data_IF_820959547904
#
_entry.id   IF_820959547904
#
_cell.length_a   1.000
_cell.length_b   1.000
_cell.length_c   1.000
_cell.angle_alpha   90.00
_cell.angle_beta   90.00
_cell.angle_gamma   90.00
#
_symmetry.space_group_name_H-M   'P 1'
#
loop_
_entity.id
_entity.type
_entity.pdbx_description
1 polymer ?
#
# COMPACT_ATOMS: atom_id res chain seq x y z
N UNK A 1 -7.81 2.00 -69.14
CA UNK A 1 -6.71 2.67 -70.15
C UNK A 1 -6.64 3.84 -70.19
N UNK A 2 -5.50 4.26 -69.80
CA UNK A 2 -3.73 3.98 -70.05
C UNK A 2 -2.86 4.51 -68.94
N UNK A 3 -1.86 3.87 -68.51
CA UNK A 3 -0.81 4.00 -68.32
C UNK A 3 0.70 4.62 -68.57
N UNK A 4 1.28 5.45 -68.39
CA UNK A 4 2.56 5.67 -67.96
C UNK A 4 3.57 6.08 -67.07
N UNK A 5 4.27 4.85 -66.43
CA UNK A 5 5.68 5.12 -66.08
C UNK A 5 6.20 5.98 -66.98
N UNK A 6 7.70 6.72 -66.15
CA UNK A 6 8.19 6.59 -64.91
C UNK A 6 10.15 7.75 -65.13
N UNK A 7 9.98 7.83 -63.94
CA UNK A 7 11.71 8.60 -64.01
C UNK A 7 12.04 8.76 -62.68
N UNK A 8 12.89 8.08 -61.84
CA UNK A 8 13.36 8.67 -60.95
C UNK A 8 15.37 9.30 -60.82
N UNK A 9 15.67 9.81 -60.49
CA UNK A 9 17.46 10.00 -60.13
C UNK A 9 17.79 11.07 -59.00
N UNK A 10 18.16 10.60 -58.42
CA UNK A 10 19.10 11.11 -57.35
C UNK A 10 18.97 12.32 -56.49
N UNK A 11 19.34 12.07 -55.46
CA UNK A 11 19.56 12.96 -54.23
C UNK A 11 21.21 13.62 -54.60
N UNK A 12 21.35 14.65 -53.61
CA UNK A 12 22.11 14.76 -51.99
C UNK A 12 21.67 16.54 -51.37
N UNK A 13 21.89 16.16 -49.90
CA UNK A 13 22.66 16.97 -48.85
C UNK A 13 22.36 18.34 -48.51
N UNK A 14 21.57 18.36 -47.39
CA UNK A 14 21.53 19.63 -46.58
C UNK A 14 20.84 20.96 -46.49
N UNK A 15 20.56 21.19 -45.52
CA UNK A 15 20.49 22.04 -44.63
C UNK A 15 19.60 23.12 -44.81
N UNK A 16 18.63 23.34 -43.99
CA UNK A 16 18.62 24.44 -42.49
C UNK A 16 17.58 23.88 -41.29
N UNK A 17 17.94 23.78 -40.66
CA UNK A 17 17.60 24.76 -39.32
C UNK A 17 16.22 24.38 -38.94
N UNK A 18 16.06 23.23 -37.81
CA UNK A 18 14.31 22.90 -36.63
C UNK A 18 14.87 24.06 -35.37
N UNK A 19 14.13 24.65 -34.89
CA UNK A 19 13.95 25.07 -34.01
C UNK A 19 12.74 24.65 -33.68
N UNK A 20 12.22 24.15 -31.77
CA UNK A 20 11.73 23.67 -31.42
C UNK A 20 10.47 23.46 -31.04
N UNK A 21 9.36 22.26 -30.93
CA UNK A 21 8.23 22.97 -30.42
C UNK A 21 8.16 22.48 -29.16
N UNK A 22 7.32 22.82 -28.19
CA UNK A 22 7.36 23.17 -26.72
C UNK A 22 6.50 22.04 -26.52
N UNK A 23 7.55 21.25 -25.45
CA UNK A 23 6.92 20.14 -24.79
C UNK A 23 6.57 20.54 -23.28
N UNK A 24 5.32 21.08 -22.88
CA UNK A 24 4.76 20.84 -22.05
C UNK A 24 3.19 20.58 -22.17
N UNK A 25 3.40 19.36 -21.99
CA UNK A 25 1.60 18.07 -21.93
C UNK A 25 2.18 17.01 -22.00
N UNK A 26 3.10 16.32 -21.03
CA UNK A 26 3.14 14.90 -21.33
C UNK A 26 3.74 14.62 -19.59
N UNK A 27 2.76 14.79 -18.71
CA UNK A 27 2.99 14.53 -17.17
C UNK A 27 1.81 14.68 -16.79
N UNK A 28 0.69 13.46 -17.63
CA UNK A 28 -0.87 13.17 -16.96
C UNK A 28 -0.19 11.73 -16.96
N UNK A 29 -0.68 11.07 -15.59
CA UNK A 29 -0.85 9.68 -15.01
C UNK A 29 1.28 9.40 -14.81
N UNK A 30 1.50 9.55 -14.20
CA UNK A 30 2.16 8.79 -13.14
C UNK A 30 1.28 8.10 -11.60
N UNK A 31 1.05 7.27 -11.54
CA UNK A 31 0.61 6.27 -10.37
C UNK A 31 1.37 6.73 -9.13
N UNK A 32 1.29 7.85 -8.10
CA UNK A 32 2.03 8.10 -7.05
C UNK A 32 1.94 7.09 -6.13
N UNK A 33 2.54 6.09 -6.30
CA UNK A 33 3.18 5.18 -5.73
C UNK A 33 4.03 5.88 -4.10
N UNK A 34 3.31 5.07 -3.26
CA UNK A 34 4.05 5.72 -1.66
C UNK A 34 5.67 5.22 -2.11
N UNK A 35 5.74 4.27 -2.99
CA UNK A 35 7.45 3.51 -2.39
C UNK A 35 8.46 4.53 -3.53
N UNK A 36 8.16 5.34 -4.35
CA UNK A 36 9.20 6.39 -5.62
C UNK A 36 9.88 7.10 -4.91
N UNK A 37 9.59 7.87 -3.56
CA UNK A 37 10.19 8.30 -2.55
C UNK A 37 10.94 7.55 -1.74
N UNK A 38 10.88 6.89 -1.05
CA UNK A 38 11.75 5.92 -0.19
C UNK A 38 12.88 6.22 -0.46
N UNK A 39 13.91 7.04 -0.07
CA UNK A 39 15.59 6.98 0.01
C UNK A 39 16.12 5.51 0.81
N UNK A 40 16.01 4.66 -0.70
CA UNK A 40 16.67 3.23 -0.42
C UNK A 40 17.97 3.55 -0.30
N UNK A 41 18.01 3.43 1.50
CA UNK A 41 19.01 3.43 1.92
C UNK A 41 19.71 2.07 1.71
N UNK A 42 20.90 2.02 1.08
CA UNK A 42 21.51 0.91 0.36
C UNK A 42 21.27 -0.16 1.70
N UNK A 43 20.46 -1.11 1.34
CA UNK A 43 19.68 -2.19 1.97
C UNK A 43 20.68 -3.45 1.58
N UNK A 44 21.40 -3.33 2.79
CA UNK A 44 22.53 -4.67 2.70
C UNK A 44 21.76 -5.69 1.88
N UNK A 45 22.39 -6.77 1.55
CA UNK A 45 21.80 -7.48 0.98
C UNK A 45 21.41 -8.99 1.92
N UNK A 46 19.80 -8.93 2.80
CA UNK A 46 19.42 -9.36 3.61
C UNK A 46 19.69 -11.20 3.76
N UNK A 47 20.59 -11.31 4.21
CA UNK A 47 21.01 -12.50 4.27
C UNK A 47 20.10 -13.27 5.90
N UNK A 48 19.02 -13.81 5.58
CA UNK A 48 18.12 -13.80 6.73
C UNK A 48 19.23 -15.00 7.84
N UNK A 49 18.26 -15.30 8.52
CA UNK A 49 19.03 -16.51 9.24
C UNK A 49 19.73 -17.65 8.89
N UNK A 50 20.26 -17.47 7.90
CA UNK A 50 21.01 -18.76 7.36
C UNK A 50 20.31 -20.46 7.29
N UNK A 51 19.67 -20.31 6.56
CA UNK A 51 20.02 -22.39 6.13
C UNK A 51 20.56 -22.35 5.45
N UNK A 52 21.26 -23.45 6.21
CA UNK A 52 22.52 -24.20 5.71
C UNK A 52 22.49 -25.46 4.33
N UNK A 53 21.31 -24.50 3.48
CA UNK A 53 21.43 -25.04 2.01
C UNK A 53 23.09 -25.11 1.57
N UNK A 54 23.23 -26.52 1.03
CA UNK A 54 24.88 -26.67 0.43
C UNK A 54 24.53 -26.17 -1.08
N UNK A 55 23.71 -26.32 -1.67
CA UNK A 55 23.26 -26.30 -3.33
C UNK A 55 24.09 -24.77 -3.65
N UNK A 56 25.06 -25.09 -4.65
CA UNK A 56 25.22 -23.95 -5.82
C UNK A 56 24.14 -23.72 -6.27
N UNK A 57 24.89 -22.27 -6.41
CA UNK A 57 23.93 -20.89 -7.20
C UNK A 57 23.20 -21.69 -8.52
N UNK A 58 23.97 -22.58 -9.37
CA UNK A 58 23.61 -23.33 -10.15
C UNK A 58 22.96 -24.16 -10.44
N UNK A 59 22.42 -24.82 -9.13
CA UNK A 59 21.27 -25.38 -8.79
C UNK A 59 20.14 -25.45 -7.67
N UNK A 60 20.22 -23.80 -7.38
CA UNK A 60 18.88 -23.14 -6.60
C UNK A 60 17.66 -23.18 -8.07
N UNK A 61 16.68 -22.70 -7.40
CA UNK A 61 15.38 -22.34 -8.20
C UNK A 61 15.65 -20.83 -8.24
N UNK A 62 15.28 -20.21 -10.11
CA UNK A 62 15.36 -18.83 -9.82
C UNK A 62 13.93 -18.35 -9.59
N UNK A 63 13.92 -17.19 -9.00
CA UNK A 63 12.96 -16.49 -9.11
C UNK A 63 13.27 -14.99 -9.75
N UNK A 64 12.40 -14.87 -11.12
CA UNK A 64 12.87 -13.33 -11.85
C UNK A 64 11.92 -12.73 -11.31
N UNK A 65 12.07 -11.25 -10.88
CA UNK A 65 10.80 -10.31 -10.63
C UNK A 65 10.85 -9.48 -12.09
N UNK A 66 9.52 -9.74 -12.24
CA UNK A 66 8.98 -9.48 -13.80
C UNK A 66 8.78 -7.71 -13.78
N UNK A 67 8.56 -6.73 -12.40
CA UNK A 67 9.00 -5.62 -12.05
C UNK A 67 10.28 -5.28 -11.76
N UNK A 68 11.11 -4.73 -12.50
CA UNK A 68 12.43 -4.48 -12.08
C UNK A 68 12.40 -3.37 -10.93
N UNK A 69 12.01 -2.35 -10.75
CA UNK A 69 11.61 -0.97 -10.27
C UNK A 69 11.99 -1.52 -8.77
N UNK A 70 11.07 -2.75 -8.48
CA UNK A 70 10.72 -2.99 -7.01
C UNK A 70 11.93 -4.11 -6.52
N UNK A 71 12.89 -4.27 -7.58
CA UNK A 71 13.67 -5.85 -6.79
C UNK A 71 14.31 -4.73 -5.91
N UNK A 72 14.46 -6.06 -4.98
CA UNK A 72 15.33 -5.02 -3.39
C UNK A 72 16.57 -5.78 -3.19
N UNK A 73 17.51 -5.80 -4.56
CA UNK A 73 18.98 -6.22 -4.17
C UNK A 73 19.41 -5.41 -4.98
N UNK A 74 20.19 -4.09 -4.97
CA UNK A 74 21.20 -3.02 -5.37
C UNK A 74 22.21 -3.16 -4.61
N UNK A 75 23.23 -3.17 -5.90
CA UNK A 75 23.33 -2.87 -7.19
C UNK A 75 23.28 -4.00 -7.92
N UNK A 76 23.37 -5.19 -7.46
CA UNK A 76 23.19 -6.14 -8.31
C UNK A 76 21.84 -6.21 -9.06
N UNK A 77 21.88 -6.88 -10.46
CA UNK A 77 20.48 -7.82 -10.80
C UNK A 77 20.18 -9.52 -10.75
N UNK A 78 20.66 -9.69 -9.87
CA UNK A 78 20.92 -11.19 -9.53
C UNK A 78 21.55 -11.03 -7.84
N UNK A 79 20.86 -11.91 -7.36
CA UNK A 79 21.33 -12.12 -5.53
C UNK A 79 20.98 -13.36 -5.33
N UNK A 80 21.86 -14.14 -4.26
CA UNK A 80 21.41 -15.47 -3.64
C UNK A 80 20.72 -15.31 -2.47
N UNK A 81 19.24 -16.08 -2.29
CA UNK A 81 18.91 -15.35 -1.03
C UNK A 81 18.90 -16.16 -0.04
N UNK A 82 19.25 -16.48 1.02
CA UNK A 82 19.32 -17.84 2.40
C UNK A 82 18.21 -17.16 3.10
N UNK A 83 16.89 -18.23 3.25
CA UNK A 83 15.91 -17.96 3.93
C UNK A 83 15.59 -19.18 5.30
N UNK A 84 14.61 -18.91 6.00
CA UNK A 84 14.46 -19.55 6.55
C UNK A 84 14.80 -21.53 6.55
N UNK A 85 13.96 -21.56 5.50
CA UNK A 85 13.78 -23.33 5.21
C UNK A 85 14.82 -23.53 3.70
N UNK A 86 14.97 -22.69 2.88
CA UNK A 86 15.23 -22.80 1.11
C UNK A 86 16.02 -21.22 1.01
N UNK A 87 16.94 -21.65 0.02
CA UNK A 87 18.03 -20.79 -0.74
C UNK A 87 17.54 -21.10 -2.32
N UNK A 88 17.48 -19.41 -2.80
CA UNK A 88 17.15 -19.05 -4.27
C UNK A 88 18.25 -18.33 -4.85
N UNK A 89 18.23 -18.56 -6.60
CA UNK A 89 18.86 -17.43 -6.95
C UNK A 89 17.69 -16.03 -7.57
N UNK A 90 17.54 -15.16 -6.59
CA UNK A 90 16.63 -14.17 -7.43
C UNK A 90 17.26 -13.09 -8.30
N UNK A 91 16.76 -12.54 -9.54
CA UNK A 91 17.20 -11.97 -10.29
C UNK A 91 15.67 -11.03 -10.79
N UNK A 92 16.13 -9.73 -11.13
CA UNK A 92 15.82 -9.18 -12.33
C UNK A 92 15.83 -9.40 -13.81
N UNK A 93 16.55 -9.87 -14.13
CA UNK A 93 17.54 -10.19 -15.72
C UNK A 93 16.08 -11.04 -16.00
N UNK A 94 15.48 -10.92 -17.24
CA UNK A 94 14.41 -11.20 -17.86
C UNK A 94 14.65 -12.38 -18.98
N UNK A 95 16.08 -12.37 -19.56
CA UNK A 95 16.71 -13.48 -20.01
C UNK A 95 16.18 -14.98 -19.70
N UNK A 96 16.10 -14.78 -18.53
CA UNK A 96 16.32 -16.40 -17.44
C UNK A 96 14.85 -16.97 -17.45
N UNK A 97 13.56 -16.06 -18.37
CA UNK A 97 12.72 -16.10 -18.06
C UNK A 97 11.82 -17.58 -18.84
N UNK A 98 12.33 -18.25 -19.54
CA UNK A 98 12.51 -19.52 -20.14
C UNK A 98 13.22 -20.63 -19.18
N UNK A 99 14.12 -20.52 -18.62
CA UNK A 99 14.85 -21.17 -18.09
C UNK A 99 14.04 -22.54 -17.01
N UNK A 100 14.03 -23.78 -17.25
CA UNK A 100 13.60 -24.75 -16.51
C UNK A 100 13.75 -24.56 -14.73
N UNK A 101 14.41 -23.85 -14.80
CA UNK A 101 15.05 -23.70 -12.88
C UNK A 101 14.06 -22.36 -12.12
N UNK A 102 13.82 -21.62 -13.73
CA UNK A 102 12.83 -20.34 -12.85
C UNK A 102 11.33 -21.02 -12.59
N UNK A 103 11.75 -21.21 -11.42
CA UNK A 103 10.24 -21.97 -10.85
C UNK A 103 9.24 -20.55 -10.55
N UNK A 104 9.36 -19.29 -10.22
CA UNK A 104 8.15 -18.28 -10.11
C UNK A 104 9.04 -16.77 -10.47
N UNK A 105 7.70 -16.38 -11.43
CA UNK A 105 8.00 -14.76 -11.59
C UNK A 105 7.19 -14.16 -10.65
N UNK A 106 7.61 -12.70 -10.10
CA UNK A 106 7.22 -12.18 -8.71
C UNK A 106 6.53 -10.89 -9.89
N UNK A 107 5.95 -10.16 -9.54
CA UNK A 107 5.20 -9.05 -10.09
C UNK A 107 4.78 -8.36 -8.90
N UNK A 108 5.10 -7.06 -9.28
CA UNK A 108 4.15 -5.92 -8.29
C UNK A 108 3.26 -5.35 -9.23
N UNK A 109 2.50 -5.48 -8.21
CA UNK A 109 0.87 -5.27 -8.81
C UNK A 109 0.83 -3.69 -9.71
N UNK A 110 1.48 -2.56 -8.79
CA UNK A 110 1.43 -1.29 -9.53
C UNK A 110 1.82 -1.40 -11.09
N UNK A 111 2.78 -2.05 -11.31
CA UNK A 111 3.77 -2.34 -12.89
C UNK A 111 2.76 -3.47 -13.87
N UNK A 112 1.69 -3.79 -12.66
CA UNK A 112 1.21 -5.26 -13.78
C UNK A 112 0.73 -5.16 -15.01
N UNK A 113 1.28 -5.25 -16.10
CA UNK A 113 -0.11 -5.08 -17.48
C UNK A 113 -0.38 -6.66 -18.13
N UNK A 114 -1.93 -6.69 -18.30
CA UNK A 114 -1.64 -8.05 -18.21
C UNK A 114 -1.58 -8.42 -19.93
N UNK A 115 -1.19 -7.23 -20.71
CA UNK A 115 -1.00 -7.30 -22.31
C UNK A 115 0.72 -7.61 -22.17
N UNK A 116 1.51 -7.23 -21.23
CA UNK A 116 2.91 -7.89 -20.71
C UNK A 116 3.76 -8.74 -20.14
N UNK A 117 2.16 -9.60 -19.68
CA UNK A 117 2.30 -10.53 -18.89
C UNK A 117 2.97 -11.80 -19.50
N UNK A 118 4.24 -12.89 -18.97
CA UNK A 118 4.69 -13.17 -20.08
C UNK A 118 4.12 -14.84 -20.47
N UNK A 119 3.54 -14.51 -21.44
CA UNK A 119 2.90 -15.72 -21.93
C UNK A 119 3.71 -16.06 -23.30
N UNK A 120 3.07 -17.77 -23.54
CA UNK A 120 2.67 -18.56 -23.00
C UNK A 120 2.91 -18.69 -21.54
N UNK A 121 2.59 -18.91 -20.51
CA UNK A 121 2.92 -19.07 -19.04
C UNK A 121 3.17 -20.80 -19.16
N UNK A 122 4.68 -21.27 -18.56
CA UNK A 122 5.12 -22.19 -18.50
C UNK A 122 4.31 -23.13 -17.40
N UNK A 123 3.89 -24.37 -17.70
CA UNK A 123 3.60 -25.56 -16.55
C UNK A 123 4.24 -25.35 -15.08
N UNK A 124 5.61 -25.09 -14.82
CA UNK A 124 6.57 -25.30 -13.97
C UNK A 124 6.65 -23.60 -12.92
N UNK A 125 6.23 -22.75 -13.75
CA UNK A 125 6.53 -21.79 -13.09
C UNK A 125 4.94 -21.20 -12.46
N UNK A 126 5.29 -20.76 -10.98
CA UNK A 126 4.09 -20.11 -10.51
C UNK A 126 4.30 -18.57 -10.43
N UNK A 127 2.97 -17.90 -10.42
CA UNK A 127 3.77 -16.03 -10.80
C UNK A 127 3.15 -15.68 -8.77
N UNK A 128 3.70 -15.24 -8.61
CA UNK A 128 3.58 -14.15 -7.52
C UNK A 128 3.75 -12.99 -7.60
N UNK A 129 2.60 -12.33 -6.67
CA UNK A 129 2.19 -11.03 -6.72
C UNK A 129 2.30 -10.27 -5.17
N UNK A 130 3.35 -9.54 -5.47
CA UNK A 130 3.07 -8.38 -4.33
C UNK A 130 2.41 -7.07 -4.60
N UNK A 131 1.63 -6.42 -3.97
CA UNK A 131 0.42 -5.27 -3.83
C UNK A 131 -0.05 -4.97 -2.45
N UNK A 132 0.37 -3.72 -2.23
CA UNK A 132 -0.27 -3.20 -1.15
C UNK A 132 -1.12 -2.08 -1.32
N UNK A 133 -0.98 -1.85 -2.48
CA UNK A 133 -2.08 -0.68 -2.99
C UNK A 133 -3.45 -0.86 -3.06
N UNK A 134 -4.21 0.47 -2.90
CA UNK A 134 -5.91 0.62 -3.50
C UNK A 134 -6.16 -0.24 -4.96
N UNK A 135 -7.17 -0.57 -4.93
CA UNK A 135 -7.99 -0.95 -6.22
C UNK A 135 -7.84 -0.01 -7.18
N UNK A 136 -7.47 1.47 -6.42
CA UNK A 136 -7.59 2.86 -7.53
C UNK A 136 -6.13 2.81 -8.33
N UNK A 137 -5.09 2.08 -8.20
CA UNK A 137 -3.82 1.59 -8.65
C UNK A 137 -3.67 0.73 -9.52
N UNK A 138 -4.33 -0.45 -9.16
CA UNK A 138 -4.70 -1.46 -10.32
C UNK A 138 -6.22 -2.26 -10.29
N UNK A 139 -7.23 -1.75 -10.96
CA UNK A 139 -8.92 -2.17 -10.68
C UNK A 139 -8.51 -3.94 -10.83
N UNK A 140 -7.86 -4.36 -12.11
CA UNK A 140 -7.69 -5.36 -12.44
C UNK A 140 -7.52 -6.66 -11.42
N UNK A 141 -6.80 -6.11 -10.02
CA UNK A 141 -6.29 -7.34 -9.58
C UNK A 141 -7.71 -7.21 -8.25
N UNK A 142 -8.33 -6.13 -8.41
CA UNK A 142 -9.27 -6.59 -7.50
C UNK A 142 -10.65 -7.71 -7.82
N UNK A 143 -10.58 -7.30 -9.41
CA UNK A 143 -11.42 -8.66 -9.77
C UNK A 143 -10.67 -9.73 -9.83
N UNK A 144 -12.01 -10.68 -9.87
CA UNK A 144 -11.51 -12.33 -9.43
C UNK A 144 -11.02 -12.75 -10.91
N UNK A 145 -10.95 -11.99 -12.08
CA UNK A 145 -10.30 -12.65 -13.08
C UNK A 145 -8.62 -12.59 -13.14
N UNK A 146 -8.07 -11.29 -12.56
CA UNK A 146 -6.91 -10.60 -11.90
C UNK A 146 -6.21 -11.37 -11.15
N UNK A 147 -6.82 -11.52 -9.96
CA UNK A 147 -6.14 -12.01 -8.81
C UNK A 147 -5.87 -13.50 -9.30
N UNK A 148 -7.05 -14.34 -9.59
CA UNK A 148 -6.44 -15.67 -10.13
C UNK A 148 -5.63 -16.03 -10.82
N UNK A 149 -4.89 -15.29 -11.46
CA UNK A 149 -3.39 -15.39 -12.15
C UNK A 149 -2.11 -15.62 -11.62
N UNK A 150 -1.96 -15.16 -9.98
CA UNK A 150 -1.22 -15.71 -9.41
C UNK A 150 -1.57 -16.70 -8.40
N UNK A 151 -0.49 -17.31 -7.98
CA UNK A 151 -0.53 -18.69 -7.04
C UNK A 151 -0.14 -18.12 -5.73
N UNK A 152 1.17 -16.79 -5.40
CA UNK A 152 0.86 -16.64 -4.13
C UNK A 152 0.65 -15.27 -4.51
N UNK A 153 0.59 -14.59 -2.94
CA UNK A 153 -0.12 -12.75 -2.68
C UNK A 153 0.46 -12.67 -1.52
N UNK A 154 1.28 -11.10 -2.05
CA UNK A 154 1.66 -10.42 -0.46
C UNK A 154 0.75 -9.04 -1.11
N UNK A 155 -0.43 -8.97 0.00
CA UNK A 155 -1.41 -7.92 0.06
C UNK A 155 -1.75 -7.22 1.41
N UNK A 156 -3.21 -5.94 1.45
CA UNK A 156 -3.33 -5.76 2.05
C UNK A 156 -4.09 -6.82 3.50
N UNK A 157 -4.42 -7.53 2.16
CA UNK A 157 -6.08 -8.88 2.76
C UNK A 157 -5.25 -9.65 3.90
N UNK A 158 -5.37 -9.55 4.61
CA UNK A 158 -5.37 -10.88 5.43
C UNK A 158 -5.61 -11.90 5.43
N UNK A 159 -6.47 -11.94 4.33
CA UNK A 159 -6.35 -13.70 3.89
C UNK A 159 -5.47 -13.56 2.60
N UNK A 160 -4.82 -13.14 2.29
CA UNK A 160 -3.28 -13.19 1.26
C UNK A 160 -2.66 -14.20 1.81
N UNK A 161 -1.74 -14.82 0.77
CA UNK A 161 -0.91 -15.99 1.32
C UNK A 161 0.23 -15.05 2.34
N UNK A 162 0.79 -14.23 2.05
CA UNK A 162 1.88 -13.23 2.93
C UNK A 162 1.21 -12.15 3.13
N UNK A 163 0.01 -11.52 4.63
CA UNK A 163 -0.40 -10.64 4.54
C UNK A 163 0.47 -8.90 4.98
N UNK A 164 0.05 -8.32 4.38
CA UNK A 164 0.58 -6.75 4.67
C UNK A 164 -0.34 -6.04 5.35
N UNK A 165 -1.52 -6.37 5.73
CA UNK A 165 -2.70 -5.95 6.76
C UNK A 165 -2.10 -4.71 7.86
N UNK A 166 -0.56 -5.03 8.19
CA UNK A 166 -0.25 -4.14 9.65
C UNK A 166 1.08 -3.18 9.21
N UNK A 167 1.59 -2.99 7.44
CA UNK A 167 2.44 -2.58 7.03
C UNK A 167 3.08 -1.19 7.62
N UNK A 168 1.74 -0.43 7.59
CA UNK A 168 1.67 1.32 8.11
C UNK A 168 1.62 0.99 9.26
N UNK A 169 1.94 0.29 10.54
CA UNK A 169 1.99 -0.12 11.86
C UNK A 169 3.29 -0.81 12.27
N UNK A 170 4.47 0.05 12.16
CA UNK A 170 5.93 -0.70 12.14
C UNK A 170 6.00 -1.18 13.51
N UNK A 171 5.31 -0.88 14.83
CA UNK A 171 5.31 -1.41 16.37
C UNK A 171 4.16 -1.00 16.95
N UNK A 172 4.18 -1.64 18.50
CA UNK A 172 3.16 -1.35 19.20
C UNK A 172 4.35 -0.25 19.42
N UNK A 173 5.40 0.31 19.99
CA UNK A 173 5.80 1.63 20.53
C UNK A 173 5.36 2.77 19.84
N UNK A 174 5.40 2.24 18.63
CA UNK A 174 4.63 3.67 17.23
C UNK A 174 3.44 3.69 17.64
N UNK A 175 2.58 3.26 18.30
CA UNK A 175 0.87 3.50 18.80
C UNK A 175 1.23 4.78 20.15
N UNK A 176 2.79 4.14 21.00
CA UNK A 176 2.84 4.69 22.22
C UNK A 176 3.88 6.40 21.86
N UNK A 177 5.08 5.98 21.15
CA UNK A 177 5.70 7.35 20.79
C UNK A 177 5.49 8.01 19.68
N UNK A 178 5.84 9.36 19.68
CA UNK A 178 6.20 10.35 20.88
C UNK A 178 4.72 10.27 21.96
N UNK A 179 4.87 10.50 23.02
CA UNK A 179 3.40 11.10 23.97
C UNK A 179 2.52 11.93 22.88
N UNK A 180 1.54 11.79 23.25
CA UNK A 180 0.90 12.63 23.02
C UNK A 180 0.96 14.35 23.42
N UNK A 181 0.43 15.39 22.82
CA UNK A 181 0.73 16.66 23.14
C UNK A 181 -0.07 16.87 24.19
N UNK A 182 0.05 17.47 25.54
CA UNK A 182 -0.87 17.82 26.22
C UNK A 182 -2.17 18.93 26.44
N UNK A 183 -3.01 18.02 26.51
CA UNK A 183 -4.73 18.68 25.97
C UNK A 183 -4.60 20.00 26.30
N UNK A 184 -3.75 20.77 27.03
CA UNK A 184 -4.04 22.38 27.62
C UNK A 184 -3.72 22.93 26.48
N UNK A 185 -2.08 22.15 25.68
CA UNK A 185 -1.82 22.93 24.28
C UNK A 185 -2.62 23.27 22.93
N UNK A 186 -3.36 21.81 23.35
CA UNK A 186 -4.02 21.66 21.91
C UNK A 186 -5.76 22.92 22.12
N UNK A 187 -5.94 22.83 23.34
CA UNK A 187 -6.81 23.73 23.14
C UNK A 187 -6.46 25.49 23.36
N UNK A 188 -5.10 25.54 23.64
CA UNK A 188 -4.85 26.99 23.56
C UNK A 188 -4.39 27.02 22.03
N UNK A 189 -4.23 26.37 20.96
CA UNK A 189 -4.30 26.41 19.69
C UNK A 189 -5.28 26.49 19.05
N UNK A 190 -6.68 25.99 19.78
CA UNK A 190 -7.90 25.93 19.12
C UNK A 190 -8.60 27.02 20.00
N UNK A 191 -8.26 27.90 20.94
CA UNK A 191 -8.37 29.23 21.68
C UNK A 191 -7.85 30.40 20.36
N UNK A 192 -6.82 29.88 19.96
CA UNK A 192 -5.99 30.87 18.88
C UNK A 192 -6.31 30.52 17.71
N UNK A 193 -7.62 29.93 17.64
CA UNK A 193 -8.48 30.06 15.43
C UNK A 193 -7.89 28.86 15.39
N UNK A 194 -7.13 27.64 15.40
CA UNK A 194 -7.00 26.66 14.52
C UNK A 194 -8.82 25.60 14.89
N UNK A 195 -8.79 25.23 13.70
CA UNK A 195 -9.89 24.33 13.89
C UNK A 195 -9.85 23.23 14.65
N UNK A 196 -10.74 22.30 14.83
CA UNK A 196 -11.21 21.06 15.50
C UNK A 196 -10.43 20.03 14.71
N UNK A 197 -10.52 20.17 13.64
CA UNK A 197 -10.41 19.14 12.85
C UNK A 197 -9.32 19.06 11.44
N UNK A 198 -8.47 18.43 11.32
CA UNK A 198 -7.62 18.62 9.97
C UNK A 198 -7.91 17.61 9.00
N UNK A 199 -7.94 18.00 7.91
CA UNK A 199 -8.17 17.29 6.56
C UNK A 199 -6.59 17.65 5.76
N UNK A 200 -6.14 16.44 5.21
CA UNK A 200 -4.40 16.30 5.08
C UNK A 200 -4.18 15.29 3.72
N UNK A 201 -5.17 15.39 2.42
CA UNK A 201 -5.52 14.84 1.58
C UNK A 201 -4.70 15.24 0.29
N UNK A 202 -4.39 14.90 -0.78
CA UNK A 202 -3.63 15.42 -1.76
C UNK A 202 -3.99 14.90 -3.20
N UNK A 203 -4.65 13.41 -2.97
CA UNK A 203 -5.17 12.62 -3.81
C UNK A 203 -6.60 12.99 -4.15
N UNK A 204 -7.30 13.65 -5.04
CA UNK A 204 -8.45 14.16 -4.65
C UNK A 204 -9.12 13.24 -5.81
N UNK A 205 -10.96 13.09 -6.01
CA UNK A 205 -11.34 12.55 -7.05
C UNK A 205 -11.11 10.59 -6.66
N UNK A 206 -11.02 9.92 -5.42
CA UNK A 206 -11.10 8.75 -5.36
C UNK A 206 -12.14 7.58 -5.19
N UNK A 207 -12.27 6.62 -5.26
CA UNK A 207 -13.49 6.01 -5.03
C UNK A 207 -13.93 5.70 -4.06
N UNK A 208 -13.66 6.34 -2.63
CA UNK A 208 -13.93 6.15 -1.50
C UNK A 208 -15.10 7.50 -1.94
N UNK A 209 -15.07 8.43 -2.59
CA UNK A 209 -16.02 9.69 -2.59
C UNK A 209 -16.02 10.02 -1.20
N UNK A 210 -14.76 10.22 -0.60
CA UNK A 210 -14.01 11.02 0.40
C UNK A 210 -14.10 12.90 0.62
N UNK A 211 -14.45 13.03 -0.62
CA UNK A 211 -13.91 14.75 -0.87
C UNK A 211 -15.54 15.52 -0.64
N UNK A 212 -16.10 14.77 -1.29
CA UNK A 212 -17.50 15.01 -1.09
C UNK A 212 -18.20 15.07 0.26
N UNK A 213 -18.05 14.02 0.52
CA UNK A 213 -18.76 13.20 2.61
C UNK A 213 -17.89 15.01 3.12
N UNK A 214 -16.47 15.34 2.83
CA UNK A 214 -16.35 16.30 3.87
C UNK A 214 -16.53 17.63 3.59
N UNK A 215 -16.70 17.89 2.09
CA UNK A 215 -17.29 18.83 1.77
C UNK A 215 -18.84 19.30 2.34
N UNK A 216 -19.57 18.35 2.72
CA UNK A 216 -20.92 18.24 3.28
C UNK A 216 -20.65 18.38 4.85
N UNK A 217 -19.82 17.86 5.67
CA UNK A 217 -19.42 17.77 6.58
C UNK A 217 -18.58 19.27 7.25
N UNK A 218 -18.27 20.13 6.13
CA UNK A 218 -18.12 21.66 6.34
C UNK A 218 -18.78 22.21 6.07
N UNK A 219 -19.77 22.06 6.36
CA UNK A 219 -21.20 23.02 6.54
C UNK A 219 -21.70 22.52 7.84
N UNK A 220 -21.09 21.88 8.34
CA UNK A 220 -21.95 21.60 9.77
C UNK A 220 -20.24 21.75 10.95
N UNK A 221 -19.40 22.04 10.82
CA UNK A 221 -17.99 22.03 11.65
C UNK A 221 -16.99 22.53 10.76
N UNK A 222 -16.32 23.32 11.41
CA UNK A 222 -14.79 23.84 10.90
C UNK A 222 -14.18 22.68 10.59
N UNK A 223 -13.08 22.52 9.96
CA UNK A 223 -11.80 22.01 9.13
C UNK A 223 -11.02 22.58 8.60
N UNK A 224 -9.61 22.14 9.00
CA UNK A 224 -8.75 22.99 8.02
C UNK A 224 -8.08 21.85 7.17
N UNK A 225 -8.16 22.24 6.04
CA UNK A 225 -8.13 21.26 4.88
C UNK A 225 -6.47 22.45 4.15
N UNK A 226 -5.13 21.42 4.45
CA UNK A 226 -4.16 21.65 3.64
C UNK A 226 -3.47 21.32 3.02
N UNK A 227 -4.11 19.77 2.61
CA UNK A 227 -3.57 19.16 1.42
C UNK A 227 -3.90 19.87 -0.05
N UNK A 228 -4.42 18.89 -1.17
CA UNK A 228 -4.54 19.60 -2.92
C UNK A 228 -6.03 19.40 -2.82
N UNK A 229 -6.50 18.72 -2.03
CA UNK A 229 -8.19 18.38 -1.84
C UNK A 229 -8.63 19.54 -0.62
N UNK A 230 -9.64 20.32 -1.46
CA UNK A 230 -10.54 20.89 -1.10
C UNK A 230 -9.52 22.79 -0.30
N UNK A 231 -8.67 22.21 0.13
CA UNK A 231 -7.69 23.51 0.33
C UNK A 231 -7.99 24.37 0.97
N UNK A 232 -8.63 24.91 1.85
CA UNK A 232 -8.95 26.31 1.94
C UNK A 232 -8.24 26.92 3.22
N UNK A 233 -7.06 25.76 3.41
CA UNK A 233 -5.55 26.68 4.63
C UNK A 233 -4.27 26.59 3.53
N UNK A 234 -3.72 27.69 3.41
CA UNK A 234 -2.23 27.52 2.80
C UNK A 234 -1.30 26.88 3.92
N UNK A 235 -0.78 25.38 3.48
CA UNK A 235 0.13 24.75 3.93
C UNK A 235 1.18 25.66 4.82
N UNK A 236 2.24 25.88 5.65
CA UNK A 236 2.71 26.49 5.84
C UNK A 236 3.96 26.40 5.26
N UNK A 237 5.01 27.33 5.19
CA UNK A 237 6.11 27.69 4.17
C UNK A 237 7.55 26.63 3.92
N UNK A 238 7.32 26.07 5.54
CA UNK A 238 8.24 25.66 6.64
C UNK A 238 8.15 23.90 6.17
N UNK A 239 6.79 23.44 5.28
CA UNK A 239 6.22 22.12 5.27
C UNK A 239 6.10 22.18 3.47
N UNK A 240 7.10 21.72 2.76
CA UNK A 240 7.60 22.04 1.55
C UNK A 240 6.65 21.06 0.07
N UNK A 241 6.15 20.11 1.22
CA UNK A 241 4.85 18.86 0.19
C UNK A 241 3.86 17.89 0.83
N UNK A 242 3.13 18.27 0.37
CA UNK A 242 2.31 17.03 1.14
C UNK A 242 2.24 15.85 0.47
N UNK A 243 2.62 15.78 -1.08
CA UNK A 243 2.72 14.42 -1.75
C UNK A 243 3.84 13.42 -1.34
N UNK A 244 4.74 14.08 -0.56
CA UNK A 244 5.74 13.27 0.15
C UNK A 244 5.13 12.46 1.97
N UNK A 245 3.96 13.39 1.91
CA UNK A 245 3.32 12.85 3.42
C UNK A 245 2.83 11.46 3.38
N UNK A 246 3.69 10.55 2.90
CA UNK A 246 4.12 8.89 3.14
C UNK A 246 4.77 8.87 4.08
N UNK A 247 5.92 10.13 4.64
CA UNK A 247 7.26 9.97 5.36
C UNK A 247 6.88 10.25 6.81
N UNK A 248 7.72 10.50 7.68
CA UNK A 248 7.44 10.47 8.69
C UNK A 248 8.44 12.00 9.22
N UNK A 249 8.59 13.16 8.18
CA UNK A 249 8.59 13.89 8.80
C UNK A 249 8.36 14.85 9.82
N UNK A 250 9.75 15.02 10.65
CA UNK A 250 9.58 15.21 12.05
C UNK A 250 8.81 16.86 12.01
N UNK A 251 8.54 17.84 11.17
CA UNK A 251 7.98 18.78 10.99
C UNK A 251 6.50 18.78 10.72
N UNK A 252 6.05 17.90 9.65
CA UNK A 252 5.29 17.29 9.78
C UNK A 252 3.88 16.96 10.39
N UNK A 253 4.97 15.56 11.20
CA UNK A 253 4.30 15.33 12.52
C UNK A 253 4.42 16.01 13.54
N UNK A 254 4.70 17.41 13.95
CA UNK A 254 4.65 17.90 14.91
C UNK A 254 3.55 18.64 14.35
N UNK A 255 3.18 19.22 13.50
CA UNK A 255 2.35 20.23 12.69
C UNK A 255 1.27 19.26 13.13
N UNK A 256 0.65 18.21 12.56
CA UNK A 256 -0.44 17.40 13.19
C UNK A 256 -0.30 16.96 14.07
N UNK A 257 0.25 16.99 15.05
CA UNK A 257 -0.05 16.53 16.48
C UNK A 257 -0.90 17.79 17.31
N UNK A 258 -0.72 18.99 16.57
CA UNK A 258 -1.76 20.03 17.31
C UNK A 258 -3.28 19.87 17.03
N UNK A 259 -3.62 19.71 16.33
CA UNK A 259 -4.96 19.14 16.14
C UNK A 259 -5.55 18.37 17.04
N UNK A 260 -7.05 18.15 17.31
CA UNK A 260 -7.68 16.81 18.44
C UNK A 260 -7.99 16.01 17.54
N UNK A 261 -8.37 16.36 16.50
CA UNK A 261 -8.93 15.27 15.35
C UNK A 261 -8.30 15.55 14.20
N UNK A 262 -8.47 14.12 13.38
CA UNK A 262 -7.62 14.21 12.13
C UNK A 262 -8.59 13.18 11.32
N UNK A 263 -8.55 13.84 10.12
CA UNK A 263 -9.73 13.05 9.20
C UNK A 263 -9.02 11.71 8.47
N UNK A 264 -9.09 10.82 8.97
CA UNK A 264 -8.45 9.36 8.50
C UNK A 264 -9.03 8.75 7.54
N UNK A 265 -9.13 9.28 6.22
CA UNK A 265 -10.09 8.87 4.95
C UNK A 265 -9.15 7.69 3.93
N UNK A 266 -9.12 6.70 3.82
CA UNK A 266 -8.56 5.80 2.41
C UNK A 266 -9.16 5.93 1.16
N UNK A 267 -8.58 5.98 0.14
CA UNK A 267 -8.84 5.94 -0.80
C UNK A 267 -9.77 5.28 -1.51
N UNK A 268 -9.96 3.95 -1.53
CA UNK A 268 -11.16 2.93 -1.05
C UNK A 268 -11.40 2.40 -0.13
N UNK A 269 -12.43 1.78 0.13
CA UNK A 269 -13.72 1.13 0.69
C UNK A 269 -13.20 -0.41 0.50
N UNK A 270 -12.07 -0.74 1.59
CA UNK A 270 -11.66 -2.71 1.20
C UNK A 270 -11.26 -2.73 2.64
N UNK A 271 -11.78 -4.13 3.42
CA UNK A 271 -11.18 -4.66 4.14
C UNK A 271 -9.89 -4.84 4.67
N UNK A 272 -9.47 -4.78 5.57
CA UNK A 272 -7.74 -4.80 5.34
C UNK A 272 -7.27 -3.54 5.41
N UNK A 273 -7.73 -2.89 4.06
CA UNK A 273 -6.80 -1.63 3.30
C UNK A 273 -6.72 -0.35 4.48
N UNK A 274 -5.88 -0.29 5.43
CA UNK A 274 -5.60 0.47 6.36
C UNK A 274 -4.26 0.86 6.43
N UNK A 275 -4.34 2.49 5.78
CA UNK A 275 -2.76 2.52 5.57
C UNK A 275 -2.39 3.76 6.55
N UNK A 276 -1.14 4.75 6.29
CA UNK A 276 -0.54 5.55 7.32
C UNK A 276 -1.80 6.66 7.59
N UNK A 277 -2.73 6.61 6.86
CA UNK A 277 -3.43 7.88 7.01
C UNK A 277 -4.73 7.32 8.46
N UNK A 278 -4.89 6.41 8.75
CA UNK A 278 -5.38 5.69 10.14
C UNK A 278 -3.79 5.93 11.18
N UNK A 279 -2.99 4.96 10.90
CA UNK A 279 -1.88 5.22 12.05
C UNK A 279 -1.02 5.91 12.47
N UNK A 280 -1.12 7.12 11.52
CA UNK A 280 -0.18 8.46 11.80
C UNK A 280 -1.08 9.75 12.73
N UNK A 281 -2.73 9.97 13.20
CA UNK A 281 -3.02 10.50 13.92
C UNK A 281 -2.85 9.94 15.20
N UNK A 282 -3.16 8.49 15.29
CA UNK A 282 -3.26 7.61 16.63
C UNK A 282 -1.34 7.58 17.22
N UNK A 283 -0.47 7.71 16.31
CA UNK A 283 1.13 7.72 16.40
C UNK A 283 1.22 9.37 17.11
N UNK A 284 0.71 10.16 16.66
CA UNK A 284 0.43 11.70 17.13
C UNK A 284 -0.11 12.16 18.08
N UNK A 285 -0.88 11.07 18.64
CA UNK A 285 -2.11 11.31 19.37
C UNK A 285 -2.76 12.31 18.88
N UNK A 286 -3.57 12.04 18.36
CA UNK A 286 -4.87 13.04 17.66
C UNK A 286 -5.61 11.78 17.82
N UNK A 287 -7.12 12.01 17.44
CA UNK A 287 -7.89 10.82 17.24
C UNK A 287 -8.47 10.65 15.97
N UNK A 288 -7.80 9.58 15.17
CA UNK A 288 -8.75 9.59 14.40
C UNK A 288 -10.15 9.20 14.05
N UNK A 289 -10.54 10.42 13.32
CA UNK A 289 -12.24 9.69 12.35
C UNK A 289 -12.29 9.20 11.30
N UNK A 290 -12.33 8.04 10.84
CA UNK A 290 -11.52 7.36 9.83
C UNK A 290 -12.86 6.60 8.80
N UNK A 291 -12.53 6.23 8.00
CA UNK A 291 -13.37 5.68 6.96
C UNK A 291 -12.51 5.01 6.09
N UNK A 292 -12.67 3.57 5.48
CA UNK A 292 -11.71 2.98 4.62
C UNK A 292 -12.27 1.48 4.83
N UNK A 293 -11.41 0.58 5.86
CA UNK A 293 -11.16 -0.54 5.79
C UNK A 293 -12.46 -1.10 7.21
N UNK A 294 -13.77 -1.57 6.31
CA UNK A 294 -14.76 -2.17 7.33
C UNK A 294 -14.70 -3.34 8.45
N UNK A 295 -13.25 -3.82 8.09
CA UNK A 295 -12.69 -4.83 9.31
C UNK A 295 -11.77 -3.97 10.49
N UNK A 296 -11.71 -2.65 10.55
CA UNK A 296 -10.92 -1.58 11.24
C UNK A 296 -11.14 -2.30 12.45
N UNK A 297 -11.86 -2.16 13.05
CA UNK A 297 -12.49 -2.47 14.09
C UNK A 297 -11.84 -3.56 15.13
N UNK A 298 -11.13 -4.71 14.26
CA UNK A 298 -10.45 -5.62 14.31
C UNK A 298 -8.84 -5.97 14.77
N UNK A 299 -8.60 -4.04 14.32
CA UNK A 299 -6.91 -3.88 14.19
C UNK A 299 -6.52 -2.25 15.28
N UNK A 300 -7.80 -2.04 15.47
CA UNK A 300 -8.02 -0.29 16.52
C UNK A 300 -7.30 -1.17 17.68
N UNK A 301 -6.47 -0.08 18.19
CA UNK A 301 -5.80 -0.75 20.11
C UNK A 301 -6.86 -1.02 20.68
N UNK A 302 -8.20 -0.37 20.94
CA UNK A 302 -9.21 -0.84 21.46
C UNK A 302 -10.40 -0.61 21.20
N UNK A 303 -11.62 -0.74 21.84
CA UNK A 303 -12.72 -0.15 20.99
C UNK A 303 -12.96 1.34 21.39
N UNK A 304 -12.11 2.56 21.57
CA UNK A 304 -12.20 3.73 22.32
C UNK A 304 -10.62 4.27 21.68
N UNK A 305 -10.58 3.90 20.36
CA UNK A 305 -8.95 4.63 19.79
C UNK A 305 -9.71 5.26 18.71
N UNK A 306 -10.72 5.46 17.89
CA UNK A 306 -11.04 6.02 16.77
C UNK A 306 -12.42 6.27 17.00
N UNK A 307 -12.87 7.01 16.18
CA UNK A 307 -14.03 7.71 15.06
C UNK A 307 -14.48 7.00 14.22
N UNK A 308 -15.46 6.10 13.77
CA UNK A 308 -16.07 5.54 12.29
C UNK A 308 -16.88 6.33 12.18
N UNK A 309 -16.70 6.43 10.75
CA UNK A 309 -17.50 7.51 10.46
C UNK A 309 -18.95 6.49 10.19
N UNK A 310 -18.68 5.46 9.70
CA UNK A 310 -20.03 4.51 9.35
C UNK A 310 -21.08 4.25 10.57
N UNK A 311 -20.71 4.76 11.82
CA UNK A 311 -21.20 4.82 12.88
C UNK A 311 -22.31 5.95 13.28
N UNK A 312 -21.88 6.96 12.10
CA UNK A 312 -23.54 8.15 12.28
C UNK A 312 -23.86 7.73 10.85
N UNK A 313 -24.76 8.49 10.95
CA UNK A 313 -26.50 8.64 9.64
C UNK A 313 -26.04 9.70 9.21
N UNK A 314 -25.60 10.35 9.17
CA UNK A 314 -25.03 11.74 8.70
C UNK A 314 -23.91 12.40 8.52
N UNK A 315 -22.68 13.60 7.67
CA UNK A 315 -22.16 14.43 8.25
C UNK A 315 -22.19 15.46 9.50
N UNK A 316 -24.01 15.59 9.40
CA UNK A 316 -24.49 16.54 10.50
C UNK A 316 -24.14 15.71 11.88
N UNK A 317 -24.78 14.64 12.26
CA UNK A 317 -24.52 13.82 13.22
C UNK A 317 -23.41 13.55 13.56
N UNK A 318 -22.13 13.68 12.87
CA UNK A 318 -20.66 13.37 13.04
C UNK A 318 -20.20 14.49 13.43
N UNK A 319 -20.64 15.59 12.81
CA UNK A 319 -20.32 17.31 13.45
C UNK A 319 -20.57 17.51 14.89
N UNK A 320 -21.70 17.10 14.85
CA UNK A 320 -22.71 17.64 16.56
C UNK A 320 -21.75 16.89 17.28
N UNK A 321 -21.53 15.62 17.23
CA UNK A 321 -20.94 14.65 17.79
C UNK A 321 -19.48 15.08 18.39
N UNK A 322 -18.26 15.51 17.01
CA UNK A 322 -17.39 15.98 17.42
C UNK A 322 -17.41 17.23 18.14
N UNK A 323 -18.21 18.07 17.65
CA UNK A 323 -18.35 19.56 18.65
C UNK A 323 -18.60 19.06 19.83
N UNK A 324 -19.17 18.47 20.51
CA UNK A 324 -19.14 18.11 21.57
C UNK A 324 -18.12 16.97 22.80
N UNK A 325 -18.03 16.46 21.53
CA UNK A 325 -16.46 16.03 22.49
C UNK A 325 -15.19 16.89 22.23
N UNK A 326 -15.02 17.80 21.76
CA UNK A 326 -14.01 19.17 20.88
C UNK A 326 -14.21 19.91 22.90
N UNK A 327 -15.46 19.57 23.17
CA UNK A 327 -15.71 20.72 24.28
C UNK A 327 -15.63 20.02 25.53
N UNK A 328 -15.66 18.51 25.33
CA UNK A 328 -15.02 17.73 26.76
C UNK A 328 -14.15 16.81 26.76
N UNK A 329 -13.33 18.04 27.57
CA UNK A 329 -11.24 17.45 27.60
C UNK A 329 -11.31 15.84 28.22
N UNK A 330 -12.64 15.29 29.23
CA UNK A 330 -12.00 14.47 30.03
C UNK A 330 -12.54 13.14 29.15
N UNK A 331 -13.39 13.43 28.19
CA UNK A 331 -14.14 12.42 26.74
C UNK A 331 -13.39 12.00 26.38
N UNK A 332 -12.73 12.99 25.60
CA UNK A 332 -11.37 13.30 24.44
C UNK A 332 -10.13 12.54 25.07
N UNK A 333 -9.99 12.86 26.43
CA UNK A 333 -8.56 11.97 26.94
C UNK A 333 -9.02 10.17 26.76
N UNK A 334 -9.95 10.00 27.15
CA UNK A 334 -10.41 8.56 26.71
C UNK A 334 -9.90 7.82 25.56
N UNK A 335 -10.30 8.71 24.49
CA UNK A 335 -9.93 8.22 23.28
C UNK A 335 -7.96 7.90 23.47
N UNK A 336 -7.11 8.38 23.94
CA UNK A 336 -6.14 8.30 24.02
C UNK A 336 -5.32 7.70 24.90
N UNK A 337 -6.51 6.59 25.70
CA UNK A 337 -5.63 5.85 26.74
C UNK A 337 -4.95 5.10 26.23
N UNK A 338 -4.99 4.73 24.87
CA UNK A 338 -4.19 3.74 24.25
C UNK A 338 -2.80 3.98 23.96
N UNK A 339 -2.17 5.25 24.70
CA UNK A 339 -1.09 5.53 24.40
C UNK A 339 -0.31 5.22 25.76
N UNK A 340 -1.20 4.32 26.81
CA UNK A 340 -0.76 3.79 27.58
C UNK A 340 -0.46 1.90 27.43
N UNK A 341 0.80 1.65 27.74
CA UNK A 341 1.01 0.11 26.97
C UNK A 341 -0.48 -0.75 27.61
N UNK A 342 -0.97 -0.65 28.82
CA UNK A 342 -1.83 -1.75 29.40
C UNK A 342 -3.87 -0.99 28.82
N UNK A 343 -3.56 -0.40 28.42
CA UNK A 343 -4.95 0.19 27.38
C UNK A 343 -4.58 -0.19 26.63
N UNK A 344 -4.11 -1.20 25.64
CA UNK A 344 -3.93 -1.37 24.19
C UNK A 344 -4.46 -3.32 24.33
N UNK A 345 -5.40 -3.36 24.34
CA UNK A 345 -6.44 -5.01 24.36
C UNK A 345 -6.92 -5.45 23.71
N UNK A 346 -6.63 -4.90 22.58
CA UNK A 346 -6.95 -5.63 21.17
C UNK A 346 -6.23 -7.16 20.95
N UNK A 347 -6.63 -8.00 20.99
CA UNK A 347 -5.48 -9.27 21.11
C UNK A 347 -5.44 -9.95 19.96
N UNK A 348 -6.06 -9.41 18.66
CA UNK A 348 -5.78 -9.82 17.54
C UNK A 348 -4.57 -8.46 16.65
N UNK A 349 -4.91 -7.60 17.13
CA UNK A 349 -3.52 -6.54 16.94
C UNK A 349 -2.39 -6.92 17.38
N UNK A 350 -2.30 -7.46 18.80
CA UNK A 350 -1.41 -7.71 19.49
C UNK A 350 -0.57 -9.36 19.12
N UNK A 351 -1.17 -10.43 18.75
CA UNK A 351 -0.82 -11.58 17.92
C UNK A 351 -0.59 -11.09 16.69
N UNK A 352 -0.93 -10.32 15.69
CA UNK A 352 -1.07 -9.94 14.53
C UNK A 352 0.46 -9.53 14.35
N UNK A 353 0.66 -8.46 15.53
CA UNK A 353 2.53 -8.03 15.42
C UNK A 353 3.77 -8.51 15.81
N UNK A 354 2.91 -9.67 16.67
CA UNK A 354 3.63 -10.58 17.04
C UNK A 354 4.97 -11.74 15.95
N UNK A 355 3.40 -12.38 15.74
CA UNK A 355 3.63 -13.00 14.54
C UNK A 355 3.65 -13.14 13.38
N UNK A 356 3.96 -11.66 12.81
CA UNK A 356 3.95 -11.03 11.51
C UNK A 356 5.55 -11.57 10.95
N UNK A 357 6.38 -11.87 9.95
CA UNK A 357 7.47 -12.60 9.76
C UNK A 357 8.51 -11.43 9.49
N UNK A 358 7.66 -10.13 9.08
CA UNK A 358 8.50 -8.93 8.49
C UNK A 358 7.76 -7.82 9.54
N UNK A 359 9.16 -6.85 9.19
CA UNK A 359 9.07 -5.41 9.57
C UNK A 359 9.45 -4.40 8.77
N UNK A 360 9.19 -3.54 9.76
CA UNK A 360 9.56 -2.14 8.81
C UNK A 360 10.36 -1.20 9.54
N UNK A 361 11.30 -0.73 9.17
CA UNK A 361 12.75 -0.35 9.76
C UNK A 361 13.02 -1.14 11.18
N UNK A 362 12.56 -2.42 11.03
CA UNK A 362 13.30 -3.22 11.84
C UNK A 362 14.22 -4.03 11.58
N UNK A 363 15.43 -3.68 12.20
CA UNK A 363 16.82 -4.67 11.55
C UNK A 363 16.26 -6.00 12.43
N UNK A 364 15.71 -6.52 12.95
CA UNK A 364 15.65 -8.16 13.51
C UNK A 364 15.09 -8.68 12.80
N UNK A 365 14.06 -8.34 12.02
CA UNK A 365 13.36 -9.14 10.97
C UNK A 365 13.40 -8.52 9.31
N UNK A 366 13.46 -9.79 8.31
CA UNK A 366 13.17 -8.85 7.19
C UNK A 366 12.29 -8.21 6.71
N UNK A 367 12.67 -7.05 5.83
CA UNK A 367 11.58 -6.06 5.46
C UNK A 367 10.79 -6.66 4.65
N UNK A 368 9.72 -6.57 4.51
CA UNK A 368 8.02 -7.06 3.91
C UNK A 368 8.30 -7.40 2.36
N UNK A 369 9.48 -7.00 1.85
CA UNK A 369 10.16 -7.18 0.25
C UNK A 369 10.59 -8.64 0.28
N UNK A 370 11.72 -8.61 1.01
CA UNK A 370 12.37 -9.69 1.05
C UNK A 370 11.93 -11.13 1.77
N UNK A 371 11.19 -10.59 3.03
CA UNK A 371 10.17 -11.63 3.10
C UNK A 371 9.10 -12.61 2.57
N UNK A 372 8.71 -11.69 1.56
CA UNK A 372 7.89 -11.95 0.39
C UNK A 372 8.31 -12.92 -0.82
N UNK A 373 10.23 -12.62 -0.93
CA UNK A 373 10.38 -13.14 -1.36
C UNK A 373 10.76 -14.28 -0.97
N UNK A 374 11.59 -14.63 0.59
CA UNK A 374 11.44 -15.67 1.46
C UNK A 374 10.52 -16.82 1.21
N UNK A 375 9.46 -16.02 1.44
CA UNK A 375 7.75 -16.73 1.58
C UNK A 375 7.80 -17.63 -0.22
N UNK A 376 7.95 -17.00 -0.96
CA UNK A 376 8.18 -17.54 -2.40
C UNK A 376 8.88 -18.81 -2.46
N UNK A 377 10.24 -18.13 -2.39
CA UNK A 377 11.68 -19.17 -2.42
C UNK A 377 11.26 -20.90 -1.42
N UNK A 378 10.51 -20.53 -0.33
CA UNK A 378 10.30 -21.57 0.58
C UNK A 378 9.20 -22.20 0.20
N UNK A 379 8.09 -21.91 -0.54
CA UNK A 379 7.12 -22.59 -1.34
C UNK A 379 7.20 -23.39 -2.64
N UNK A 380 7.96 -22.81 -3.61
CA UNK A 380 8.71 -23.03 -4.45
C UNK A 380 9.78 -24.33 -4.14
N UNK A 381 10.38 -24.46 -3.14
CA UNK A 381 11.42 -25.54 -3.20
C UNK A 381 10.84 -26.43 -2.67
N UNK A 382 9.56 -25.96 -1.80
CA UNK A 382 8.55 -27.19 -1.08
C UNK A 382 7.82 -28.21 -2.36
N UNK A 383 7.61 -27.30 -3.40
CA UNK A 383 6.46 -27.94 -4.62
C UNK A 383 7.33 -28.53 -5.45
N UNK A 384 8.85 -28.04 -5.53
CA UNK A 384 9.65 -28.79 -6.10
C UNK A 384 10.16 -30.18 -5.67
N UNK A 385 10.23 -30.17 -4.46
CA UNK A 385 10.78 -31.18 -3.36
C UNK A 385 9.63 -32.57 -3.62
N UNK A 386 7.86 -31.51 -3.98
CA UNK A 386 6.65 -32.39 -3.91
C UNK A 386 6.72 -33.23 -5.22
N UNK A 387 7.01 -32.46 -6.03
CA UNK A 387 7.18 -32.65 -7.38
C UNK A 387 7.92 -34.12 -7.92
N UNK A 388 8.98 -34.11 -7.22
CA UNK A 388 10.38 -34.78 -7.29
C UNK A 388 10.00 -36.24 -6.62
N UNK A 389 9.15 -36.05 -5.19
CA UNK A 389 8.89 -37.42 -4.17
C UNK A 389 7.75 -37.92 -5.38
N UNK A 390 6.92 -37.20 -6.08
CA UNK A 390 5.66 -38.03 -6.73
C UNK A 390 6.08 -38.70 -7.92
N UNK A 391 6.89 -37.87 -8.63
CA UNK A 391 7.91 -38.66 -9.86
C UNK A 391 8.68 -39.57 -9.46
N UNK A 392 8.77 -39.90 -8.56
CA UNK A 392 9.81 -40.95 -8.02
C UNK A 392 8.95 -42.26 -7.44
N UNK A 393 7.43 -42.14 -6.64
CA UNK A 393 6.62 -42.62 -6.19
C UNK A 393 5.20 -42.17 -6.81
N UNK A 394 4.42 -42.05 -8.22
CA UNK A 394 3.39 -41.82 -7.87
C UNK A 394 2.11 -42.02 -7.04
N UNK A 395 2.25 -43.66 -6.70
CA UNK A 395 1.43 -44.09 -5.84
C UNK A 395 1.29 -43.74 -4.62
N UNK A 396 2.28 -43.30 -3.95
CA UNK A 396 2.35 -42.80 -2.76
C UNK A 396 2.54 -41.17 -2.41
N UNK A 397 2.95 -40.47 -3.52
CA UNK A 397 2.68 -39.38 -2.84
C UNK A 397 1.93 -38.68 -4.32
N UNK A 398 1.28 -37.57 -3.37
CA UNK A 398 -0.20 -37.19 -4.44
C UNK A 398 1.07 -36.04 -5.48
N UNK A 399 0.66 -35.27 -6.61
CA UNK A 399 0.84 -34.24 -7.69
C UNK A 399 0.77 -33.42 -6.75
N UNK A 400 1.54 -32.06 -6.11
CA UNK A 400 1.08 -31.01 -5.95
C UNK A 400 0.15 -30.08 -6.37
N UNK A 401 -1.03 -29.75 -6.35
CA UNK A 401 -2.09 -29.20 -6.82
C UNK A 401 -1.43 -27.55 -6.92
N UNK A 402 -1.88 -27.14 -7.96
CA UNK A 402 -1.42 -25.83 -8.73
C UNK A 402 -2.93 -24.62 -7.46
N UNK A 403 -2.09 -24.01 -6.51
CA UNK A 403 -3.03 -22.91 -5.84
C UNK A 403 -3.05 -22.13 -6.86
N UNK A 404 -4.04 -21.04 -6.82
CA UNK A 404 -4.39 -20.11 -7.40
C UNK A 404 -4.96 -18.85 -5.93
N UNK A 405 -4.62 -17.55 -6.14
CA UNK A 405 -5.09 -16.46 -5.41
C UNK A 405 -7.04 -16.94 -5.59
N UNK A 406 -7.49 -15.56 -5.44
CA UNK A 406 -8.97 -15.87 -4.87
C UNK A 406 -9.66 -14.50 -4.66
N UNK A 407 -10.73 -13.59 -4.96
CA UNK A 407 -11.41 -12.48 -4.62
C UNK A 407 -10.71 -12.34 -3.22
N UNK A 408 -10.90 -13.74 -2.11
CA UNK A 408 -10.46 -12.64 -0.79
C UNK A 408 -9.18 -12.10 -0.75
N UNK A 409 -8.33 -12.45 -1.43
CA UNK A 409 -6.89 -12.09 -1.37
C UNK A 409 -6.36 -10.24 -1.82
N UNK A 410 -7.87 -9.96 -2.65
CA UNK A 410 -7.74 -8.56 -3.27
C UNK A 410 -8.95 -7.54 -3.44
N UNK A 411 -10.04 -8.23 -2.73
CA UNK A 411 -11.66 -8.07 -3.45
C UNK A 411 -11.76 -7.15 -2.30
N UNK A 412 -12.86 -6.24 -3.23
CA UNK A 412 -12.92 -4.60 -2.52
C UNK A 412 -14.39 -4.62 -3.38
N UNK A 413 -15.34 -4.08 -2.52
CA UNK A 413 -16.66 -3.91 -2.72
C UNK A 413 -16.74 -2.93 -3.95
N UNK A 414 -17.87 -2.72 -4.52
CA UNK A 414 -17.96 -1.86 -5.16
C UNK A 414 -17.90 -0.41 -4.96
N UNK A 415 -17.55 0.67 -5.21
CA UNK A 415 -17.85 2.26 -4.62
C UNK A 415 -18.86 2.22 -4.29
N UNK A 416 -19.00 3.34 -3.59
CA UNK A 416 -20.41 4.09 -3.33
C UNK A 416 -19.96 5.42 -2.59
N UNK A 417 -21.46 6.11 -3.12
CA UNK A 417 -21.68 7.31 -2.69
C UNK A 417 -21.04 7.23 -1.37
N UNK A 418 -20.36 8.59 -0.65
CA UNK A 418 -19.71 9.27 0.95
C UNK A 418 -20.60 9.45 1.49
N UNK A 419 -21.57 10.33 1.43
CA UNK A 419 -23.16 10.10 1.66
C UNK A 419 -24.72 10.61 0.83
N UNK A 420 -25.36 10.34 1.43
CA UNK A 420 -26.79 10.23 0.58
C UNK A 420 -26.42 9.02 -0.32
N UNK A 421 -27.82 8.70 -1.60
CA UNK A 421 -28.44 7.66 -2.39
C UNK A 421 -27.57 8.26 -3.47
N UNK A 422 -27.33 7.09 -4.52
CA UNK A 422 -26.27 7.34 -5.88
C UNK A 422 -26.91 8.29 -6.92
N UNK A 423 -28.53 8.43 -6.72
CA UNK A 423 -29.29 9.20 -7.28
C UNK A 423 -29.48 10.50 -6.74
N UNK A 424 -28.41 11.23 -6.27
CA UNK A 424 -28.50 12.47 -5.99
C UNK A 424 -26.89 12.89 -6.03
N UNK A 425 -26.06 12.18 -6.63
CA UNK A 425 -24.87 12.57 -7.30
C UNK A 425 -25.03 13.15 -8.89
N UNK A 426 -24.56 14.16 -8.72
CA UNK A 426 -24.63 14.84 -10.21
C UNK A 426 -23.89 14.02 -11.56
N UNK A 427 -25.13 13.72 -12.47
CA UNK A 427 -24.32 12.75 -13.51
C UNK A 427 -23.21 13.45 -14.21
N UNK A 428 -22.82 14.78 -13.95
CA UNK A 428 -21.59 15.67 -14.51
C UNK A 428 -20.73 15.63 -13.15
N UNK A 429 -21.01 15.19 -11.96
CA UNK A 429 -19.84 14.89 -11.02
C UNK A 429 -18.89 14.06 -11.45
N UNK A 430 -17.54 14.81 -11.94
CA UNK A 430 -16.51 13.84 -12.59
C UNK A 430 -15.34 15.09 -13.11
#
# INVERSE_FOLDING_TARGET
MALCLWLIVVAPVCSWGQRPVDTADSVVFQPQSALTDMEFASVSTYRGPGNTDPRPNNKLPILLWWSSNLFPHFPGDTERVDCAHSSCLVTSNRKVQLYRRTASIVFYGTDFRAYEAPLPRLSHQTWALFHEESPMNNYLLSHNVGIRLFNYTATFRRESDYPLTLQWLPSLDYLLKPTAVPLQEKNRWRQAGLAPVLYMQSHCDVPSDRDRYVQELMKYIEIDSYGKCLNNKPLPDYLEDTSTATGEDRRFMSFVSRYKFHLALENGLCPDYMTEKLWRPMHQGCVPIYRGSSSVADWLANNHSAILIDDFSSPRELAEFIKALDQDDAEYSRYLEYKTPSKITNLRLLEGLESREWGVNDMSKPNYLNGFECFVCDRENERLAAEKAHRKNPKQNLSPQPKMANSSHMGCPLPSPGYGPVEHIDPNDG
#
